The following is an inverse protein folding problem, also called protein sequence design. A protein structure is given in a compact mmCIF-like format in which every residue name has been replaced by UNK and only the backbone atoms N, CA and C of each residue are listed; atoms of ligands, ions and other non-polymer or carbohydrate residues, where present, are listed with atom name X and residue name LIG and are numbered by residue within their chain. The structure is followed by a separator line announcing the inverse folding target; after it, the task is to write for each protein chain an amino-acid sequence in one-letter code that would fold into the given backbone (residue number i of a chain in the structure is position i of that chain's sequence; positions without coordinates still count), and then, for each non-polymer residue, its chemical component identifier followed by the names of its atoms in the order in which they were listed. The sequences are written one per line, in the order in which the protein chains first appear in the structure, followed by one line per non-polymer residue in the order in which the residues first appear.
data_IF_456882569272
#
_entry.id   IF_456882569272
#
_cell.length_a   1.000
_cell.length_b   1.000
_cell.length_c   1.000
_cell.angle_alpha   90.00
_cell.angle_beta   90.00
_cell.angle_gamma   90.00
#
_symmetry.space_group_name_H-M   'P 1'
#
loop_
_entity.id
_entity.type
_entity.pdbx_description
1 polymer ?
#
# COMPACT_ATOMS: atom_id res chain seq x y z
N UNK A 1 1.10 -23.97 -1.98
CA UNK A 1 2.05 -22.57 -1.42
C UNK A 1 2.98 -22.69 -0.54
N UNK A 2 4.15 -22.16 -0.76
CA UNK A 2 5.22 -22.14 0.50
C UNK A 2 4.76 -21.49 1.56
N UNK A 3 5.37 -21.66 2.50
CA UNK A 3 4.96 -21.12 3.95
C UNK A 3 5.36 -20.09 4.14
N UNK A 4 4.78 -18.99 4.61
CA UNK A 4 4.96 -17.17 4.50
C UNK A 4 6.90 -17.19 4.99
N UNK A 5 7.36 -17.73 5.92
CA UNK A 5 8.63 -17.74 6.56
C UNK A 5 9.32 -18.26 5.71
N UNK A 6 9.02 -19.95 4.53
CA UNK A 6 9.95 -19.96 4.00
C UNK A 6 10.67 -19.51 2.84
N UNK A 7 9.21 -18.15 2.03
CA UNK A 7 9.28 -17.23 0.75
C UNK A 7 10.38 -16.35 1.68
N UNK A 8 10.26 -15.71 2.67
CA UNK A 8 10.90 -14.75 2.96
C UNK A 8 12.83 -15.22 3.53
N UNK A 9 13.04 -16.45 4.23
CA UNK A 9 13.96 -16.87 4.52
C UNK A 9 14.74 -17.60 3.33
N UNK A 10 13.96 -17.44 1.57
CA UNK A 10 14.31 -17.53 0.66
C UNK A 10 14.57 -16.81 -0.72
N UNK A 11 13.95 -15.42 0.20
CA UNK A 11 14.36 -14.06 -0.49
C UNK A 11 15.64 -13.90 -1.25
N UNK A 12 15.65 -13.87 -2.37
CA UNK A 12 17.06 -13.45 -2.62
C UNK A 12 16.97 -12.20 -3.73
N UNK A 13 15.86 -11.54 -4.02
CA UNK A 13 15.27 -10.05 -4.56
C UNK A 13 14.93 -10.56 -6.31
N UNK A 14 15.02 -9.76 -7.10
CA UNK A 14 14.63 -9.93 -8.17
C UNK A 14 15.75 -10.98 -9.10
N UNK A 15 14.74 -11.85 -9.92
CA UNK A 15 15.36 -12.71 -10.78
C UNK A 15 15.59 -12.34 -12.08
N UNK A 16 16.62 -11.88 -12.12
CA UNK A 16 16.92 -11.47 -13.63
C UNK A 16 16.03 -10.04 -14.49
N UNK A 17 15.68 -9.56 -13.86
CA UNK A 17 14.47 -8.18 -14.02
C UNK A 17 13.22 -9.08 -14.68
N UNK A 18 13.30 -10.04 -14.70
CA UNK A 18 11.82 -10.79 -14.95
C UNK A 18 10.62 -11.00 -13.83
N UNK A 19 9.74 -10.27 -14.33
CA UNK A 19 8.53 -10.47 -13.41
C UNK A 19 7.81 -11.54 -13.04
N UNK A 20 7.94 -12.39 -14.09
CA UNK A 20 6.79 -13.80 -14.59
C UNK A 20 7.65 -14.57 -13.45
N UNK A 21 9.15 -14.74 -13.90
CA UNK A 21 10.22 -15.90 -12.61
C UNK A 21 10.03 -15.39 -11.54
N UNK A 22 10.14 -14.52 -11.60
CA UNK A 22 10.29 -13.76 -9.93
C UNK A 22 9.29 -13.96 -9.23
N UNK A 23 8.00 -14.04 -9.82
CA UNK A 23 6.86 -13.89 -9.19
C UNK A 23 6.44 -15.76 -8.78
N UNK A 24 6.95 -16.89 -10.09
CA UNK A 24 6.83 -18.49 -10.03
C UNK A 24 7.51 -18.78 -8.92
N UNK A 25 9.24 -18.17 -8.93
CA UNK A 25 9.85 -18.59 -8.16
C UNK A 25 9.61 -18.09 -6.52
N UNK A 26 9.26 -17.01 -6.52
CA UNK A 26 8.64 -16.65 -5.44
C UNK A 26 7.51 -17.78 -4.58
N UNK A 27 6.61 -17.97 -5.23
CA UNK A 27 4.98 -18.78 -5.18
C UNK A 27 5.16 -20.28 -5.49
N UNK A 28 6.54 -20.70 -5.75
CA UNK A 28 6.68 -21.81 -5.97
C UNK A 28 5.19 -22.27 -7.33
N UNK A 29 4.88 -21.56 -7.94
CA UNK A 29 3.94 -21.74 -9.07
C UNK A 29 4.37 -22.55 -10.16
N UNK A 30 4.31 -23.80 -10.97
CA UNK A 30 4.23 -24.54 -11.86
C UNK A 30 4.85 -23.87 -13.68
N UNK A 31 5.59 -23.95 -14.23
CA UNK A 31 5.49 -23.35 -15.82
C UNK A 31 4.42 -23.76 -16.14
N UNK A 32 3.52 -24.45 -16.18
CA UNK A 32 2.19 -24.68 -17.15
C UNK A 32 1.14 -24.10 -16.25
N UNK A 33 1.09 -23.65 -15.05
CA UNK A 33 0.29 -22.58 -14.29
C UNK A 33 -0.73 -21.98 -15.51
N UNK A 34 -2.20 -21.97 -15.31
CA UNK A 34 -2.84 -21.55 -15.69
C UNK A 34 -3.58 -20.98 -15.35
N UNK A 35 -3.84 -20.26 -13.73
CA UNK A 35 -4.10 -19.25 -13.23
C UNK A 35 -4.33 -18.55 -13.67
N UNK A 36 -5.35 -17.75 -13.84
CA UNK A 36 -6.23 -16.60 -14.36
C UNK A 36 -6.26 -15.17 -13.41
N UNK A 37 -5.39 -14.80 -13.20
CA UNK A 37 -5.68 -13.40 -12.05
C UNK A 37 -6.45 -12.58 -12.75
N UNK A 38 -7.26 -11.77 -11.85
CA UNK A 38 -8.55 -11.26 -12.21
C UNK A 38 -8.91 -9.62 -11.43
N UNK A 39 -9.12 -8.82 -11.46
CA UNK A 39 -9.50 -7.52 -11.02
C UNK A 39 -10.32 -6.70 -12.00
N UNK A 40 -11.92 -6.57 -11.82
CA UNK A 40 -12.59 -5.31 -12.67
C UNK A 40 -13.00 -6.54 -14.19
N UNK A 41 -12.48 -5.74 -15.11
CA UNK A 41 -12.77 -6.26 -16.53
C UNK A 41 -11.41 -6.94 -17.13
N UNK A 42 -10.42 -6.95 -15.63
CA UNK A 42 -8.70 -7.77 -16.31
C UNK A 42 -9.00 -9.49 -15.75
N UNK A 43 -8.63 -10.19 -16.38
CA UNK A 43 -8.62 -11.44 -16.39
C UNK A 43 -7.06 -11.94 -17.05
N UNK A 44 -6.10 -12.32 -16.87
CA UNK A 44 -4.82 -12.73 -17.81
C UNK A 44 -3.58 -13.34 -16.65
N UNK A 45 -3.49 -14.59 -17.22
CA UNK A 45 -2.37 -15.77 -16.59
C UNK A 45 -1.27 -14.93 -16.80
N UNK A 46 -0.40 -15.59 -16.18
CA UNK A 46 1.08 -14.53 -15.77
C UNK A 46 1.75 -14.79 -17.23
N UNK A 47 1.54 -15.76 -18.37
CA UNK A 47 2.40 -15.85 -19.29
C UNK A 47 2.06 -14.48 -20.29
N UNK A 48 0.86 -14.19 -20.30
CA UNK A 48 0.05 -13.07 -20.87
C UNK A 48 0.40 -12.14 -20.75
N UNK A 49 0.56 -11.74 -19.37
CA UNK A 49 0.99 -10.64 -18.28
C UNK A 49 2.52 -10.21 -18.94
N UNK A 50 3.58 -11.28 -18.87
CA UNK A 50 5.03 -10.92 -19.45
C UNK A 50 4.99 -10.38 -20.98
N UNK A 51 4.29 -10.83 -21.57
CA UNK A 51 4.29 -11.02 -23.06
C UNK A 51 3.70 -9.20 -23.56
N UNK A 52 3.00 -8.86 -22.28
CA UNK A 52 2.41 -7.18 -22.85
C UNK A 52 3.61 -6.60 -21.94
N UNK A 53 4.37 -6.65 -20.86
CA UNK A 53 5.56 -6.11 -20.17
C UNK A 53 6.64 -6.30 -21.00
N UNK A 54 7.21 -7.25 -22.37
CA UNK A 54 8.33 -7.36 -22.91
C UNK A 54 7.71 -6.73 -24.41
N UNK A 55 6.40 -6.50 -24.56
CA UNK A 55 5.88 -5.61 -25.32
C UNK A 55 6.41 -3.70 -25.46
N UNK A 56 6.62 -3.60 -24.31
CA UNK A 56 7.12 -2.26 -23.84
C UNK A 56 5.55 -0.91 -23.60
N UNK A 57 4.16 -1.91 -23.86
CA UNK A 57 2.85 -1.27 -24.18
C UNK A 57 2.31 -0.39 -22.95
N UNK A 58 3.27 -0.23 -21.51
CA UNK A 58 2.39 -0.23 -20.37
C UNK A 58 2.92 0.52 -19.72
N UNK A 59 3.98 1.62 -20.41
CA UNK A 59 4.55 2.38 -19.87
C UNK A 59 3.46 3.67 -19.53
N UNK A 60 3.36 4.11 -18.44
CA UNK A 60 3.13 5.59 -17.61
C UNK A 60 3.55 6.90 -18.23
N UNK A 61 2.29 7.63 -18.87
CA UNK A 61 2.80 8.79 -19.44
C UNK A 61 2.82 10.00 -19.10
N UNK A 62 3.82 10.31 -18.33
CA UNK A 62 4.07 11.69 -17.99
C UNK A 62 4.15 12.84 -18.93
N UNK A 63 3.12 14.09 -18.58
CA UNK A 63 2.92 15.07 -19.64
C UNK A 63 3.65 16.33 -19.20
N UNK A 64 4.01 17.06 -20.18
CA UNK A 64 4.09 18.46 -20.11
C UNK A 64 3.60 19.40 -20.70
N UNK A 65 2.53 20.56 -20.76
CA UNK A 65 2.27 21.38 -21.49
C UNK A 65 1.64 20.02 -22.85
N UNK A 66 1.07 18.95 -22.70
CA UNK A 66 0.32 18.46 -23.80
C UNK A 66 1.63 17.44 -24.75
N UNK A 67 2.81 17.39 -23.88
CA UNK A 67 3.40 16.83 -25.05
C UNK A 67 4.26 15.72 -23.85
N UNK A 68 4.25 14.01 -24.40
CA UNK A 68 4.87 12.86 -23.54
C UNK A 68 6.49 13.38 -23.14
N UNK A 69 6.53 12.94 -21.87
CA UNK A 69 7.86 12.95 -21.26
C UNK A 69 8.65 11.99 -20.91
N UNK A 70 9.59 11.63 -21.68
CA UNK A 70 10.36 10.34 -20.78
C UNK A 70 10.88 10.70 -19.54
N UNK A 71 10.47 10.05 -18.88
CA UNK A 71 11.12 9.34 -17.54
C UNK A 71 12.84 8.49 -17.45
N UNK A 72 13.81 9.65 -16.46
CA UNK A 72 15.01 8.40 -16.81
C UNK A 72 14.73 7.82 -16.05
N UNK A 73 15.54 6.54 -15.54
CA UNK A 73 15.35 5.47 -14.91
C UNK A 73 16.15 5.79 -13.90
N UNK A 74 17.23 6.14 -13.39
CA UNK A 74 17.66 7.13 -12.10
C UNK A 74 16.51 8.39 -11.58
N UNK A 75 15.48 8.77 -12.13
CA UNK A 75 14.73 9.19 -11.54
C UNK A 75 13.76 8.21 -10.88
N UNK A 76 13.37 7.28 -11.22
CA UNK A 76 12.25 5.95 -11.51
C UNK A 76 13.03 5.20 -9.77
N UNK A 77 14.43 4.93 -9.85
CA UNK A 77 15.83 4.31 -8.58
C UNK A 77 15.28 5.80 -7.55
N UNK A 78 15.31 7.13 -8.01
CA UNK A 78 15.12 7.56 -6.97
C UNK A 78 14.11 7.71 -5.87
N UNK A 79 12.64 7.50 -7.06
CA UNK A 79 11.36 8.14 -6.00
C UNK A 79 11.51 6.49 -5.57
N UNK A 80 11.77 5.46 -5.83
CA UNK A 80 11.50 4.25 -5.18
C UNK A 80 12.35 4.06 -3.95
N UNK A 81 13.37 4.70 -3.97
CA UNK A 81 14.37 4.42 -2.80
C UNK A 81 13.95 5.48 -1.55
N UNK A 82 12.92 6.53 -1.89
CA UNK A 82 12.23 7.19 -0.76
C UNK A 82 11.74 6.00 0.18
N UNK A 83 11.12 4.86 0.06
CA UNK A 83 10.45 3.81 0.27
C UNK A 83 11.23 2.65 0.65
N UNK A 84 12.63 2.37 0.35
CA UNK A 84 13.18 1.67 0.62
C UNK A 84 14.06 1.53 2.70
N UNK A 85 13.92 0.62 2.70
CA UNK A 85 14.30 0.00 4.21
C UNK A 85 16.02 0.80 4.30
N UNK A 86 16.90 0.61 3.02
CA UNK A 86 17.59 0.84 3.38
C UNK A 86 18.49 2.54 3.36
N UNK A 87 17.47 3.41 3.24
CA UNK A 87 17.83 5.02 3.03
C UNK A 87 16.81 5.34 4.71
N UNK A 88 17.35 6.78 4.72
CA UNK A 88 16.70 7.65 5.81
C UNK A 88 16.12 8.16 4.75
N UNK A 89 14.11 8.13 5.04
CA UNK A 89 13.63 8.38 4.07
C UNK A 89 13.40 9.76 4.45
N UNK A 90 13.62 11.29 5.30
CA UNK A 90 13.99 12.11 5.01
C UNK A 90 15.28 12.67 4.21
N UNK A 91 16.18 12.01 4.06
CA UNK A 91 17.35 12.38 3.24
C UNK A 91 16.80 12.17 1.91
N UNK A 92 16.41 10.90 1.46
CA UNK A 92 15.83 10.48 0.47
C UNK A 92 15.03 11.67 -0.17
N UNK A 93 13.70 11.87 0.61
CA UNK A 93 12.90 13.04 0.15
C UNK A 93 13.73 14.57 -0.78
N UNK A 94 14.76 14.92 0.90
CA UNK A 94 15.36 15.83 -0.05
C UNK A 94 16.33 16.11 -0.91
N UNK A 95 17.07 14.91 -1.12
CA UNK A 95 17.56 14.42 -2.62
C UNK A 95 16.59 14.23 -3.45
N UNK A 96 15.77 13.21 -3.52
CA UNK A 96 14.80 13.59 -4.69
C UNK A 96 14.05 14.74 -5.06
N UNK A 97 14.18 15.79 -4.19
CA UNK A 97 13.73 17.09 -4.35
C UNK A 97 15.13 17.87 -4.99
N UNK A 98 15.59 17.72 -4.18
CA UNK A 98 16.90 18.61 -4.53
C UNK A 98 17.72 18.46 -6.25
N UNK A 99 17.58 16.80 -6.59
CA UNK A 99 18.16 16.77 -7.80
C UNK A 99 17.16 16.71 -8.98
N UNK A 100 16.05 17.26 -8.92
CA UNK A 100 14.80 17.55 -9.89
C UNK A 100 15.44 18.50 -10.78
N UNK A 101 15.41 18.43 -11.53
CA UNK A 101 15.40 19.18 -12.65
C UNK A 101 14.44 20.19 -12.80
N UNK A 102 14.59 21.28 -13.20
CA UNK A 102 13.06 22.72 -13.10
C UNK A 102 12.64 22.20 -14.50
N UNK A 103 10.94 22.29 -13.90
CA UNK A 103 9.60 21.70 -15.07
C UNK A 103 9.97 20.41 -15.26
N UNK A 104 10.49 19.22 -14.68
CA UNK A 104 10.61 17.91 -14.77
C UNK A 104 9.62 17.52 -13.62
N UNK A 105 9.14 16.14 -14.14
CA UNK A 105 8.38 15.24 -13.61
C UNK A 105 8.58 15.18 -12.29
N UNK A 106 9.83 14.64 -11.99
CA UNK A 106 10.47 14.43 -10.73
C UNK A 106 10.25 15.71 -9.91
N UNK A 107 10.33 16.76 -10.26
CA UNK A 107 10.03 18.11 -8.98
C UNK A 107 9.03 18.06 -8.76
N UNK A 108 8.00 18.03 -9.52
CA UNK A 108 5.76 18.20 -9.83
C UNK A 108 6.18 17.00 -8.50
N UNK A 109 6.05 15.68 -9.07
CA UNK A 109 6.24 14.72 -8.03
C UNK A 109 6.80 14.55 -6.61
N UNK A 110 8.07 15.27 -6.34
CA UNK A 110 8.81 15.73 -5.59
C UNK A 110 8.03 16.62 -4.75
N UNK A 111 7.59 17.87 -5.22
CA UNK A 111 6.68 18.84 -4.60
C UNK A 111 5.25 18.42 -3.91
N UNK A 112 4.59 17.43 -5.16
CA UNK A 112 3.32 16.63 -4.38
C UNK A 112 3.20 16.10 -3.12
N UNK A 113 4.91 15.22 -3.21
CA UNK A 113 4.49 13.92 -1.86
C UNK A 113 5.44 15.04 -0.71
N UNK A 114 6.22 16.35 -0.83
CA UNK A 114 6.31 17.15 -0.03
C UNK A 114 5.38 17.55 0.57
N UNK A 115 4.46 17.99 -0.07
CA UNK A 115 3.29 19.02 0.52
C UNK A 115 2.17 18.10 1.81
N UNK A 116 2.31 16.67 0.95
CA UNK A 116 1.36 15.67 1.80
C UNK A 116 1.90 14.70 2.76
N UNK A 117 3.18 15.40 2.98
CA UNK A 117 3.97 14.38 4.18
C UNK A 117 3.96 15.47 5.69
N UNK A 118 3.76 15.02 6.88
CA UNK A 118 3.37 14.98 7.77
C UNK A 118 3.83 13.62 8.66
N UNK A 119 5.21 14.06 9.13
CA UNK A 119 5.29 12.80 10.19
C UNK A 119 6.21 13.13 11.37
N UNK A 120 5.82 11.91 12.39
CA UNK A 120 5.27 12.08 13.78
C UNK A 120 6.90 11.07 14.14
N UNK A 121 7.77 10.94 13.24
CA UNK A 121 8.81 9.67 14.01
C UNK A 121 10.19 10.12 12.92
N UNK A 122 11.32 9.83 13.67
CA UNK A 122 12.67 9.63 12.82
C UNK A 122 12.78 8.32 12.59
N UNK A 123 12.64 7.74 11.37
CA UNK A 123 12.68 5.75 11.58
C UNK A 123 13.96 5.52 11.00
N UNK A 124 14.55 4.61 11.76
CA UNK A 124 16.07 4.40 11.84
C UNK A 124 16.29 3.51 10.39
N UNK A 125 17.50 3.35 9.48
CA UNK A 125 17.35 2.71 8.61
C UNK A 125 17.51 1.50 8.94
N UNK A 126 17.34 0.40 8.19
CA UNK A 126 17.48 -1.42 8.16
C UNK A 126 17.78 -1.96 6.84
N UNK A 127 18.90 -2.50 6.87
CA UNK A 127 19.72 -3.25 5.98
C UNK A 127 18.47 -4.51 6.06
N UNK A 128 18.57 -5.55 7.03
CA UNK A 128 17.88 -6.19 7.35
C UNK A 128 16.34 -6.64 7.27
N UNK A 129 15.76 -5.57 7.10
CA UNK A 129 14.38 -5.55 6.50
C UNK A 129 13.75 -6.07 5.22
N UNK A 130 13.23 -6.72 5.24
CA UNK A 130 12.97 -7.87 4.23
C UNK A 130 11.59 -7.87 3.61
N UNK A 131 10.93 -7.29 2.38
CA UNK A 131 9.95 -6.84 2.07
C UNK A 131 9.68 -7.40 0.76
N UNK A 132 9.43 -8.32 0.35
CA UNK A 132 9.49 -9.08 -1.48
C UNK A 132 8.33 -8.40 -1.73
N UNK A 133 7.07 -7.67 -1.60
CA UNK A 133 6.37 -6.95 -2.17
C UNK A 133 6.72 -5.85 -2.32
N UNK A 134 7.81 -5.23 -1.51
CA UNK A 134 8.59 -3.94 -1.65
C UNK A 134 9.49 -3.99 -3.20
N UNK A 135 10.06 -5.07 -3.24
CA UNK A 135 11.41 -5.38 -4.55
C UNK A 135 10.61 -6.01 -5.67
N UNK A 136 9.47 -6.38 -5.68
CA UNK A 136 8.62 -6.40 -6.86
C UNK A 136 7.64 -5.46 -7.40
N UNK A 137 6.90 -4.42 -6.33
CA UNK A 137 6.96 -3.08 -6.62
C UNK A 137 7.93 -2.18 -7.26
N UNK A 138 9.07 -2.31 -6.61
CA UNK A 138 10.18 -1.49 -7.34
C UNK A 138 10.45 -1.61 -8.86
N UNK A 139 10.70 -3.35 -8.69
CA UNK A 139 10.31 -3.42 -10.44
C UNK A 139 9.33 -3.35 -11.44
N UNK A 140 7.92 -3.05 -10.84
CA UNK A 140 6.84 -2.75 -11.48
C UNK A 140 6.87 -0.84 -11.48
N UNK A 141 7.69 -0.14 -10.68
CA UNK A 141 7.85 0.70 -11.31
C UNK A 141 8.92 1.40 -12.56
N UNK A 142 9.76 0.46 -12.30
CA UNK A 142 11.04 0.34 -13.40
C UNK A 142 10.16 0.02 -14.94
N UNK A 143 9.38 -0.85 -14.82
CA UNK A 143 8.52 -1.61 -15.93
C UNK A 143 7.60 -0.68 -16.67
N UNK A 144 6.94 -0.58 -16.15
CA UNK A 144 5.93 0.85 -15.80
C UNK A 144 6.81 2.53 -16.44
N UNK A 145 7.86 2.78 -16.27
CA UNK A 145 8.11 3.84 -16.35
C UNK A 145 7.61 4.87 -15.09
N UNK A 146 7.20 4.59 -14.07
CA UNK A 146 6.32 5.04 -12.88
C UNK A 146 7.50 5.89 -12.20
N UNK A 147 7.09 7.50 -11.88
CA UNK A 147 7.99 8.07 -11.52
C UNK A 147 7.29 8.05 -9.44
N UNK A 148 5.87 8.01 -9.66
CA UNK A 148 5.27 8.79 -8.65
C UNK A 148 3.78 9.42 -8.92
N UNK A 149 3.15 9.41 -7.89
CA UNK A 149 1.70 10.39 -8.49
C UNK A 149 1.93 11.94 -8.56
N UNK A 150 0.73 12.20 -9.20
CA UNK A 150 1.08 13.68 -9.83
C UNK A 150 -0.25 14.30 -8.91
N UNK A 151 -0.28 15.86 -8.31
CA UNK A 151 -1.17 17.19 -7.78
C UNK A 151 -2.55 16.60 -8.78
N UNK A 152 -2.47 16.23 -9.99
CA UNK A 152 -4.09 16.40 -10.68
C UNK A 152 -4.67 14.56 -10.70
N UNK A 153 -5.75 14.16 -10.48
CA UNK A 153 -5.99 13.01 -9.81
C UNK A 153 -6.41 12.63 -11.41
N UNK A 154 -6.63 13.27 -12.31
CA UNK A 154 -7.14 13.01 -13.87
C UNK A 154 -6.87 11.70 -14.21
N UNK A 155 -5.16 11.30 -14.09
CA UNK A 155 -4.59 10.15 -14.27
C UNK A 155 -5.16 9.05 -13.49
N UNK A 156 -5.67 9.12 -12.39
CA UNK A 156 -6.26 8.07 -11.11
C UNK A 156 -7.35 8.01 -11.70
N UNK A 157 -8.41 8.53 -12.56
CA UNK A 157 -9.46 8.44 -12.64
C UNK A 157 -9.75 6.97 -13.56
N UNK A 158 -11.11 6.35 -13.03
CA UNK A 158 -11.36 5.00 -13.41
C UNK A 158 -11.46 4.85 -14.91
N UNK A 159 -11.29 5.26 -15.58
CA UNK A 159 -11.32 5.31 -17.17
C UNK A 159 -10.14 5.36 -17.88
N UNK A 160 -9.03 6.14 -17.08
CA UNK A 160 -7.63 5.82 -17.45
C UNK A 160 -6.88 5.49 -16.59
N UNK A 161 -7.35 4.77 -15.53
CA UNK A 161 -6.91 3.95 -14.77
C UNK A 161 -7.09 2.59 -14.81
N UNK A 162 -8.48 2.65 -16.01
CA UNK A 162 -8.83 0.77 -16.35
C UNK A 162 -7.61 0.32 -17.39
N UNK A 163 -6.22 1.27 -17.86
CA UNK A 163 -5.36 0.66 -18.40
C UNK A 163 -4.35 0.49 -17.55
N UNK A 164 -4.58 0.46 -15.79
CA UNK A 164 -3.47 0.25 -15.00
C UNK A 164 -3.32 -1.19 -14.99
N UNK A 165 -2.29 -1.42 -15.87
CA UNK A 165 -1.26 -2.49 -16.01
C UNK A 165 -1.39 -3.92 -15.38
N UNK A 166 -1.32 -4.94 -15.86
CA UNK A 166 -1.78 -5.82 -15.83
C UNK A 166 -0.78 -7.04 -14.62
N UNK A 167 0.05 -6.35 -14.00
CA UNK A 167 0.63 -6.93 -12.84
C UNK A 167 -0.34 -6.76 -11.51
N UNK A 168 -1.10 -5.42 -11.79
CA UNK A 168 -1.62 -5.27 -10.33
C UNK A 168 -2.61 -6.59 -10.07
N UNK A 169 -3.58 -7.47 -10.64
CA UNK A 169 -3.93 -7.98 -9.91
C UNK A 169 -3.36 -9.36 -9.70
N UNK A 170 -1.62 -9.27 -10.11
CA UNK A 170 -0.76 -10.01 -9.26
C UNK A 170 -0.59 -9.85 -7.80
N UNK A 171 0.04 -8.70 -7.82
CA UNK A 171 -0.22 -7.92 -6.65
C UNK A 171 -1.15 -8.50 -5.48
N UNK A 172 -2.43 -8.22 -5.87
CA UNK A 172 -3.35 -8.06 -4.86
C UNK A 172 -3.97 -9.50 -4.67
N UNK A 173 -3.74 -10.58 -5.39
CA UNK A 173 -3.57 -11.87 -5.55
C UNK A 173 -2.66 -12.30 -4.21
N UNK A 174 -1.69 -11.79 -4.57
CA UNK A 174 -0.54 -12.25 -3.37
C UNK A 174 0.02 -11.82 -2.86
N UNK A 175 -0.56 -10.18 -2.51
CA UNK A 175 0.31 -9.32 -1.33
C UNK A 175 -1.37 -8.13 -0.91
N UNK A 176 -1.94 -8.49 -1.58
CA UNK A 176 -2.79 -7.28 -1.12
C UNK A 176 -2.58 -5.51 -2.08
N UNK A 177 -3.27 -4.80 -1.68
CA UNK A 177 -3.45 -3.33 -2.34
C UNK A 177 -2.65 -2.37 -2.18
N UNK A 178 -2.08 -2.08 -1.08
CA UNK A 178 -0.73 -1.75 -0.75
C UNK A 178 0.84 -2.24 -0.43
N UNK A 179 1.47 -1.73 -0.64
CA UNK A 179 3.05 -2.07 -0.11
C UNK A 179 2.69 -1.88 1.22
N UNK A 180 3.11 -2.45 2.31
CA UNK A 180 3.59 -1.45 3.78
C UNK A 180 5.20 -1.14 3.26
N UNK A 181 5.40 0.03 3.55
CA UNK A 181 6.44 0.10 3.88
C UNK A 181 7.37 0.36 5.06
N UNK A 182 8.65 -0.26 4.87
CA UNK A 182 9.13 0.02 6.56
C UNK A 182 8.79 1.09 7.18
N UNK A 183 8.80 2.69 6.65
CA UNK A 183 8.44 4.25 7.37
C UNK A 183 7.39 3.63 7.89
N UNK A 184 6.43 3.13 7.35
CA UNK A 184 5.12 3.07 7.88
C UNK A 184 4.92 1.75 8.93
N UNK A 185 5.56 0.16 8.65
CA UNK A 185 5.57 -0.56 9.71
C UNK A 185 6.53 0.47 10.90
N UNK A 186 7.05 0.44 10.72
CA UNK A 186 8.25 1.56 12.38
C UNK A 186 6.97 2.26 12.32
N UNK A 187 7.07 3.21 12.31
CA UNK A 187 5.81 4.36 12.85
C UNK A 187 4.63 3.81 13.37
N UNK A 188 4.04 2.70 12.65
CA UNK A 188 2.97 1.50 14.36
C UNK A 188 3.49 0.90 14.90
N UNK A 189 4.75 0.47 15.15
CA UNK A 189 5.49 -0.49 15.63
C UNK A 189 5.65 0.60 16.76
N UNK A 190 5.72 1.72 16.69
CA UNK A 190 6.49 2.85 17.83
C UNK A 190 5.01 3.63 18.20
N UNK A 191 4.08 3.59 17.79
CA UNK A 191 2.52 4.14 18.33
C UNK A 191 2.27 3.30 18.89
N UNK A 192 2.17 1.64 18.48
CA UNK A 192 2.00 0.30 19.93
C UNK A 192 2.44 0.30 20.84
N UNK A 193 4.07 0.42 20.87
CA UNK A 193 4.47 0.78 22.31
C UNK A 193 4.06 1.78 22.78
N UNK A 194 4.88 2.95 22.60
CA UNK A 194 4.30 4.24 23.36
C UNK A 194 3.16 3.71 23.77
N UNK A 195 1.75 3.99 23.13
CA UNK A 195 0.77 4.52 23.21
C UNK A 195 0.14 3.50 24.42
N UNK A 196 0.42 2.63 24.66
CA UNK A 196 -0.33 1.91 25.91
C UNK A 196 -0.94 0.98 25.24
N UNK A 197 -1.17 0.80 24.10
CA UNK A 197 -2.49 0.12 23.57
C UNK A 197 -1.88 -1.82 23.68
N UNK A 198 -3.15 -2.44 23.83
CA UNK A 198 -3.05 -3.86 24.38
C UNK A 198 -2.70 -4.74 23.03
N UNK A 199 -2.45 -3.69 21.62
CA UNK A 199 -2.51 -4.62 20.84
C UNK A 199 -3.19 -3.77 18.94
N UNK A 200 -2.90 -4.18 17.56
CA UNK A 200 -3.57 -3.79 16.74
C UNK A 200 -5.23 -4.63 15.96
N UNK A 201 -5.51 -4.09 15.84
CA UNK A 201 -6.65 -4.47 14.99
C UNK A 201 -6.53 -4.65 13.67
N UNK A 202 -6.12 -5.24 12.81
CA UNK A 202 -5.91 -5.14 11.31
C UNK A 202 -7.54 -5.56 10.77
N UNK A 203 -8.15 -4.68 10.51
CA UNK A 203 -9.56 -4.62 10.46
C UNK A 203 -10.02 -4.72 8.71
N UNK A 204 -10.31 -5.93 7.89
CA UNK A 204 -10.73 -5.68 6.66
C UNK A 204 -8.95 -6.67 5.94
N UNK A 205 -8.55 -7.22 7.05
CA UNK A 205 -7.22 -7.72 6.67
C UNK A 205 -7.00 -8.27 5.59
N UNK A 206 -7.66 -8.77 4.66
CA UNK A 206 -7.86 -9.63 4.13
C UNK A 206 -7.22 -10.65 3.34
N UNK A 207 -5.76 -10.65 2.68
CA UNK A 207 -5.16 -11.66 2.91
C UNK A 207 -3.98 -11.82 3.99
N UNK A 208 -4.12 -10.86 4.80
CA UNK A 208 -2.98 -11.01 6.07
C UNK A 208 -1.70 -10.42 6.15
N UNK A 209 -1.01 -9.71 4.88
CA UNK A 209 0.12 -9.56 4.38
C UNK A 209 0.84 -8.52 5.25
N UNK A 210 -0.22 -7.83 5.72
CA UNK A 210 0.09 -6.27 6.70
C UNK A 210 0.56 -6.66 8.03
N UNK A 211 -0.41 -8.08 8.37
CA UNK A 211 -0.83 -7.99 9.28
C UNK A 211 0.58 -9.46 9.74
N UNK A 212 1.32 -9.92 9.15
CA UNK A 212 2.27 -11.12 8.66
C UNK A 212 3.31 -10.01 8.68
N UNK A 213 3.67 -8.65 8.31
CA UNK A 213 4.49 -8.26 8.03
C UNK A 213 4.42 -7.40 9.33
N UNK A 214 3.62 -6.82 9.75
CA UNK A 214 3.99 -6.21 11.84
C UNK A 214 3.88 -7.27 12.79
N UNK A 215 3.90 -8.00 12.78
CA UNK A 215 4.08 -9.70 13.32
C UNK A 215 5.45 -9.80 13.56
N UNK A 216 6.46 -9.92 12.01
CA UNK A 216 7.98 -9.42 11.97
C UNK A 216 8.28 -8.52 12.81
N UNK A 217 7.89 -6.99 12.56
CA UNK A 217 8.42 -6.41 13.44
C UNK A 217 7.98 -6.26 14.81
N UNK A 218 7.91 -7.67 15.32
CA UNK A 218 7.68 -7.90 16.81
C UNK A 218 6.81 -6.84 17.38
N UNK A 219 5.33 -6.41 16.71
CA UNK A 219 4.54 -5.39 17.12
C UNK A 219 4.14 -6.86 18.01
N UNK A 220 3.31 -6.76 19.10
CA UNK A 220 2.82 -7.43 20.09
C UNK A 220 1.34 -8.02 19.44
N UNK A 221 0.36 -7.78 20.21
CA UNK A 221 -0.45 -8.76 19.92
C UNK A 221 -1.38 -7.55 18.40
N UNK A 222 -1.30 -8.51 17.05
CA UNK A 222 -1.55 -8.26 16.19
C UNK A 222 -2.77 -8.83 15.80
N UNK A 223 -4.53 -8.49 15.96
CA UNK A 223 -5.51 -9.69 15.45
C UNK A 223 -6.05 -9.30 14.09
N UNK A 224 -5.49 -9.93 12.75
CA UNK A 224 -6.57 -9.81 11.46
C UNK A 224 -8.05 -10.58 12.10
N UNK A 225 -8.81 -9.23 10.99
CA UNK A 225 -10.10 -9.52 11.32
C UNK A 225 -10.81 -9.23 9.63
N UNK A 226 -11.40 -10.36 9.47
CA UNK A 226 -11.77 -10.53 8.22
C UNK A 226 -12.93 -11.32 7.70
N UNK A 227 -14.04 -11.14 6.37
CA UNK A 227 -14.90 -11.39 6.41
C UNK A 227 -14.90 -12.66 5.35
N UNK A 228 -13.95 -13.35 5.37
CA UNK A 228 -13.15 -14.43 4.08
C UNK A 228 -14.07 -14.21 2.79
N UNK A 229 -14.69 -13.26 2.24
CA UNK A 229 -15.51 -13.28 0.86
C UNK A 229 -15.08 -13.26 0.26
N UNK A 230 -13.83 -13.27 -0.37
CA UNK A 230 -12.56 -13.07 -1.18
C UNK A 230 -11.62 -14.49 -1.26
N UNK A 231 -12.24 -15.16 -2.55
CA UNK A 231 -11.70 -16.66 -2.61
C UNK A 231 -10.54 -16.72 -2.94
N UNK A 232 -10.09 -15.93 -4.06
CA UNK A 232 -8.78 -15.78 -4.72
C UNK A 232 -7.43 -15.25 -4.49
N UNK A 233 -7.80 -15.28 -3.05
CA UNK A 233 -6.12 -14.58 -2.44
C UNK A 233 -5.15 -15.42 -1.70
N UNK A 234 -3.92 -15.38 -1.99
CA UNK A 234 -2.90 -16.23 -1.23
C UNK A 234 -2.88 -15.76 0.57
N UNK A 235 -2.85 -16.85 0.97
CA UNK A 235 -3.10 -15.86 2.47
C UNK A 235 -1.90 -16.45 3.67
N UNK A 236 -1.14 -15.02 3.89
CA UNK A 236 -0.11 -15.26 5.09
C UNK A 236 -0.05 -15.43 6.03
N UNK A 237 -1.54 -15.43 6.76
CA UNK A 237 -1.65 -16.26 8.28
C UNK A 237 -2.72 -16.65 7.95
N UNK A 238 -3.28 -17.59 9.25
CA UNK A 238 -3.81 -18.77 9.23
C UNK A 238 -4.89 -19.06 10.45
N UNK A 239 -4.87 -17.53 11.06
CA UNK A 239 -5.80 -17.33 12.15
C UNK A 239 -6.26 -16.19 12.24
N UNK A 240 -6.95 -15.90 11.12
CA UNK A 240 -7.49 -14.36 10.55
C UNK A 240 -8.90 -14.84 11.58
N UNK A 241 -9.63 -14.27 12.28
CA UNK A 241 -10.79 -14.12 12.98
C UNK A 241 -12.00 -13.44 11.70
N UNK A 242 -12.55 -14.42 11.46
CA UNK A 242 -13.85 -14.57 10.46
C UNK A 242 -14.84 -14.16 11.42
N UNK A 243 -15.47 -12.58 11.02
CA UNK A 243 -16.14 -11.78 11.30
C UNK A 243 -16.57 -10.83 10.38
N UNK A 244 -17.81 -10.18 10.54
CA UNK A 244 -18.13 -9.03 10.16
C UNK A 244 -17.43 -8.24 11.17
N UNK A 245 -16.63 -6.95 10.45
CA UNK A 245 -15.85 -5.77 11.64
C UNK A 245 -16.62 -5.23 12.77
N UNK A 246 -18.14 -4.92 12.60
CA UNK A 246 -18.56 -3.92 13.39
C UNK A 246 -19.03 -5.32 14.16
N UNK A 247 -19.63 -6.23 14.23
CA UNK A 247 -19.85 -7.41 15.30
C UNK A 247 -18.39 -7.89 16.51
N UNK A 248 -17.11 -8.04 15.33
CA UNK A 248 -16.17 -7.98 16.11
C UNK A 248 -16.16 -7.40 17.17
N UNK A 249 -16.40 -5.27 16.91
CA UNK A 249 -15.96 -4.70 17.84
C UNK A 249 -16.77 -4.46 18.74
N UNK A 250 -18.12 -5.24 18.45
CA UNK A 250 -19.38 -5.36 19.80
C UNK A 250 -18.74 -6.09 21.03
N UNK A 251 -18.24 -7.55 19.92
CA UNK A 251 -18.38 -8.25 21.23
C UNK A 251 -16.56 -7.77 21.63
N UNK A 252 -15.61 -7.47 21.08
CA UNK A 252 -14.29 -6.67 21.91
C UNK A 252 -14.36 -5.23 22.46
N UNK A 253 -15.48 -5.07 23.36
CA UNK A 253 -16.04 -3.64 23.71
C UNK A 253 -15.21 -2.36 22.84
N UNK A 254 -15.55 -2.25 21.88
CA UNK A 254 -15.47 -1.60 20.42
C UNK A 254 -13.84 -1.47 20.32
N UNK A 255 -12.96 -2.46 20.76
CA UNK A 255 -11.63 -2.31 20.36
C UNK A 255 -11.06 -1.51 21.28
N UNK A 256 -11.97 -0.74 22.68
CA UNK A 256 -11.47 -0.08 23.04
C UNK A 256 -9.89 -0.52 23.69
N UNK A 257 -8.64 0.93 23.88
CA UNK A 257 -7.27 -0.08 24.27
C UNK A 257 -6.60 -0.19 23.56
N UNK A 258 -7.46 -0.75 22.09
CA UNK A 258 -6.33 -1.21 20.71
C UNK A 258 -6.26 -0.06 19.84
N UNK A 259 -5.36 0.27 18.61
CA UNK A 259 -5.26 0.39 17.65
C UNK A 259 -5.73 -0.48 16.91
N UNK A 260 -6.78 0.45 15.65
CA UNK A 260 -7.80 0.21 14.55
C UNK A 260 -7.10 0.31 13.53
N UNK A 261 -6.59 -0.59 12.70
CA UNK A 261 -5.76 -0.16 11.22
C UNK A 261 -6.36 -0.59 10.40
N UNK A 262 -6.85 -0.43 8.98
CA UNK A 262 -7.53 0.04 7.86
C UNK A 262 -7.07 0.10 6.81
N UNK A 263 -6.38 -1.11 5.78
CA UNK A 263 -6.16 -0.66 4.77
C UNK A 263 -6.93 -1.18 3.75
N UNK A 264 -7.11 -0.14 2.72
CA UNK A 264 -8.01 -0.35 1.52
C UNK A 264 -9.04 -0.97 1.73
N UNK A 265 -10.00 -0.10 3.00
CA UNK A 265 -11.32 -0.60 2.98
C UNK A 265 -12.31 -0.87 2.19
N UNK A 266 -13.51 -1.46 2.21
CA UNK A 266 -14.56 -1.79 1.21
C UNK A 266 -15.22 -0.40 1.26
N UNK A 267 -15.27 0.54 -0.44
CA UNK A 267 -16.61 1.62 -0.33
C UNK A 267 -18.10 1.21 -0.04
N UNK A 268 -18.09 -0.46 -0.81
CA UNK A 268 -18.99 -0.72 -0.88
C UNK A 268 -20.33 -0.94 0.71
N UNK A 269 -21.88 -0.20 1.13
CA UNK A 269 -22.50 -0.34 1.86
C UNK A 269 -22.01 0.07 3.22
N UNK A 270 -21.37 1.41 2.79
CA UNK A 270 -20.75 2.13 4.16
C UNK A 270 -20.04 1.35 5.17
N UNK A 271 -19.03 0.57 4.95
CA UNK A 271 -18.55 -0.58 5.63
C UNK A 271 -17.36 0.35 6.76
N UNK A 272 -16.57 1.22 6.21
CA UNK A 272 -15.60 2.00 6.99
C UNK A 272 -16.36 3.17 7.57
N UNK A 273 -17.30 3.80 7.35
CA UNK A 273 -18.14 4.44 8.30
C UNK A 273 -18.68 3.81 9.33
N UNK A 274 -19.25 2.68 9.19
CA UNK A 274 -20.43 1.50 10.43
C UNK A 274 -18.96 1.24 11.26
N UNK A 275 -17.62 0.42 10.67
CA UNK A 275 -16.37 0.44 11.76
C UNK A 275 -16.13 1.83 12.40
N UNK A 276 -16.05 2.98 11.79
CA UNK A 276 -15.80 4.12 12.57
C UNK A 276 -16.46 4.41 13.63
N UNK A 277 -17.86 4.43 13.22
CA UNK A 277 -18.70 4.24 14.61
C UNK A 277 -18.59 3.61 15.75
N UNK A 278 -18.43 2.33 15.56
CA UNK A 278 -18.45 1.12 16.61
C UNK A 278 -17.35 1.05 17.22
N UNK A 279 -15.96 1.76 16.69
CA UNK A 279 -15.16 1.82 17.52
C UNK A 279 -14.70 2.79 18.73
N UNK A 280 -14.22 2.21 19.42
CA UNK A 280 -13.93 2.96 21.21
C UNK A 280 -12.48 3.01 21.51
N UNK A 281 -11.71 2.83 20.69
CA UNK A 281 -10.60 3.08 20.63
C UNK A 281 -9.95 4.94 20.39
N UNK A 282 -8.49 4.79 20.32
CA UNK A 282 -8.59 6.11 20.61
C UNK A 282 -7.36 6.47 19.35
N UNK A 283 -6.78 5.60 18.31
CA UNK A 283 -6.25 5.68 17.60
C UNK A 283 -6.68 5.16 16.03
N UNK A 284 -6.68 5.88 15.39
CA UNK A 284 -6.78 4.81 13.93
C UNK A 284 -6.09 5.16 13.02
N UNK A 285 -5.33 3.81 12.01
CA UNK A 285 -4.53 4.03 10.89
C UNK A 285 -5.12 3.09 9.76
N UNK A 286 -5.43 4.89 8.83
CA UNK A 286 -5.79 4.25 7.46
C UNK A 286 -4.90 3.93 6.15
N UNK A 287 -4.85 3.46 5.56
CA UNK A 287 -3.84 3.33 4.43
C UNK A 287 -4.80 3.08 3.18
N UNK A 288 -4.58 3.91 1.85
CA UNK A 288 -5.40 4.41 1.29
C UNK A 288 -4.95 4.93 0.02
N UNK A 289 -5.68 4.77 -1.20
CA UNK A 289 -5.55 6.20 -1.79
C UNK A 289 -5.79 7.68 -1.41
N UNK A 290 -4.99 8.44 -1.77
CA UNK A 290 -4.85 9.78 -1.21
C UNK A 290 -5.85 10.76 -1.79
N UNK A 291 -5.49 10.37 -3.05
CA UNK A 291 -6.57 11.59 -4.59
C UNK A 291 -7.94 10.82 -4.52
N UNK A 292 -8.79 11.86 -5.17
CA UNK A 292 -10.36 11.50 -5.20
C UNK A 292 -11.05 11.13 -6.05
N UNK A 293 -10.23 9.89 -6.71
CA UNK A 293 -10.82 8.65 -7.22
C UNK A 293 -11.54 7.93 -6.62
N UNK A 294 -11.90 7.91 -4.82
CA UNK A 294 -13.14 7.12 -4.35
C UNK A 294 -13.01 5.63 -4.54
N UNK A 295 -11.75 5.26 -4.51
CA UNK A 295 -11.34 3.60 -4.08
C UNK A 295 -10.99 3.30 -2.54
N UNK A 296 -11.12 4.52 -2.28
CA UNK A 296 -10.79 3.96 -0.45
C UNK A 296 -11.81 4.12 0.48
N UNK A 297 -12.07 3.47 1.72
CA UNK A 297 -13.04 3.60 2.74
C UNK A 297 -14.35 3.82 2.38
N UNK A 298 -14.76 5.27 1.45
CA UNK A 298 -15.98 6.00 1.23
C UNK A 298 -16.30 6.27 -0.11
N UNK A 299 -17.05 5.72 -0.14
CA UNK A 299 -18.03 6.39 -1.52
C UNK A 299 -17.98 7.66 -1.95
N UNK A 300 -18.52 9.00 -1.03
CA UNK A 300 -18.58 10.34 -1.46
C UNK A 300 -17.15 11.21 -0.50
N UNK A 301 -16.53 10.93 0.01
CA UNK A 301 -15.66 11.40 0.74
C UNK A 301 -14.01 10.59 0.64
N UNK A 302 -12.97 11.57 0.40
CA UNK A 302 -11.66 11.25 0.39
C UNK A 302 -11.31 11.13 2.06
N UNK A 303 -10.54 10.25 2.38
CA UNK A 303 -10.81 10.29 3.90
C UNK A 303 -10.28 11.09 4.77
N UNK A 304 -9.48 12.35 4.47
CA UNK A 304 -9.67 13.47 5.23
C UNK A 304 -10.27 14.44 5.17
N UNK A 305 -11.46 14.86 3.98
CA UNK A 305 -12.51 15.16 4.27
C UNK A 305 -13.57 14.57 5.33
N UNK A 306 -13.33 13.48 5.35
CA UNK A 306 -14.67 12.56 6.22
C UNK A 306 -14.32 12.65 7.30
N UNK A 307 -13.09 12.93 7.87
CA UNK A 307 -12.42 13.21 9.59
C UNK A 307 -12.65 14.80 9.68
N UNK A 308 -12.73 15.32 8.94
CA UNK A 308 -12.79 16.74 8.94
C UNK A 308 -14.14 17.02 8.64
N UNK A 309 -14.93 16.42 8.45
CA UNK A 309 -16.72 16.86 8.45
C UNK A 309 -17.25 16.23 9.44
N UNK A 310 -16.65 14.73 9.58
CA UNK A 310 -17.42 14.00 10.46
C UNK A 310 -16.94 13.36 11.89
N UNK A 311 -15.85 13.61 11.61
CA UNK A 311 -15.34 13.10 12.86
C UNK A 311 -14.62 14.53 13.58
N UNK A 312 -15.36 15.45 13.97
CA UNK A 312 -14.43 16.09 14.90
C UNK A 312 -13.42 16.23 15.91
N UNK A 313 -13.91 14.90 17.15
CA UNK A 313 -12.88 14.44 17.45
C UNK A 313 -11.83 14.45 17.57
N UNK A 314 -11.56 14.01 16.48
CA UNK A 314 -10.10 13.57 15.66
C UNK A 314 -9.23 14.06 14.68
N UNK A 315 -7.94 14.02 15.50
CA UNK A 315 -6.71 14.72 14.82
C UNK A 315 -5.72 13.87 13.87
N UNK A 316 -5.34 14.29 12.93
CA UNK A 316 -4.58 13.70 12.24
C UNK A 316 -3.25 14.19 12.47
N UNK A 317 -2.53 13.00 13.49
CA UNK A 317 -1.35 13.87 13.96
C UNK A 317 -0.28 13.06 12.22
N UNK A 318 -0.42 12.59 11.99
CA UNK A 318 0.77 11.73 10.48
C UNK A 318 0.00 11.77 9.41
N UNK A 319 0.20 11.80 8.15
CA UNK A 319 0.14 11.45 6.78
C UNK A 319 1.80 11.29 5.78
N UNK A 320 1.65 10.37 5.62
CA UNK A 320 3.06 9.28 4.93
C UNK A 320 2.41 9.44 3.63
N UNK A 321 3.41 9.41 2.37
CA UNK A 321 3.33 8.78 1.22
C UNK A 321 3.71 7.06 1.13
N UNK A 322 2.99 6.26 0.57
CA UNK A 322 2.94 4.64 0.43
C UNK A 322 3.40 4.68 -1.03
N UNK A 323 3.76 3.59 -1.13
CA UNK A 323 4.58 2.96 -2.62
C UNK A 323 2.84 2.93 -3.55
N UNK A 324 3.18 3.72 -4.27
CA UNK A 324 1.66 3.51 -4.65
C UNK A 324 2.46 2.63 -6.80
N UNK A 325 1.44 2.55 -7.18
CA UNK A 325 1.09 2.01 -8.55
C UNK A 325 0.87 2.76 -9.26
N UNK A 326 1.45 3.09 -10.47
CA UNK A 326 0.79 3.30 -11.88
C UNK A 326 -0.43 3.90 -11.86
N UNK A 327 -0.78 5.06 -11.87
CA UNK A 327 -1.91 5.34 -11.75
C UNK A 327 -2.97 5.38 -10.53
N UNK A 328 -1.93 5.47 -9.06
CA UNK A 328 -2.79 5.50 -7.61
C UNK A 328 -1.55 6.39 -7.17
N UNK A 329 -1.94 7.04 -6.44
CA UNK A 329 -2.05 7.86 -5.15
C UNK A 329 -2.12 7.16 -3.81
N UNK A 330 -1.26 6.56 -3.14
CA UNK A 330 -1.23 5.64 -2.13
C UNK A 330 -0.84 6.37 -0.61
N UNK A 331 -1.63 6.57 0.38
CA UNK A 331 -0.47 7.00 1.84
C UNK A 331 -1.15 6.25 2.48
N UNK A 332 -0.80 6.67 3.74
CA UNK A 332 -0.90 6.49 5.64
C UNK A 332 -1.29 7.45 6.41
N UNK A 333 -2.51 7.34 7.16
CA UNK A 333 -3.06 8.44 7.92
C UNK A 333 -3.35 8.01 9.42
N UNK A 334 -2.57 8.46 10.29
CA UNK A 334 -3.15 8.09 11.46
C UNK A 334 -3.80 9.30 12.08
N UNK A 335 -5.17 9.29 13.22
CA UNK A 335 -5.96 9.79 13.63
C UNK A 335 -5.94 8.91 15.05
N UNK A 336 -5.95 10.53 16.16
CA UNK A 336 -5.38 10.19 17.50
C UNK A 336 -6.93 11.15 17.64
N UNK A 337 -7.30 10.42 18.73
CA UNK A 337 -8.52 11.50 19.28
C UNK A 337 -8.41 11.88 20.64
N UNK A 338 -8.97 13.19 20.20
CA UNK A 338 -8.32 14.48 21.17
C UNK A 338 -9.36 14.27 22.62
N UNK A 339 -8.56 14.62 23.43
CA UNK A 339 -8.68 14.01 25.01
C UNK A 339 -9.71 15.06 25.82
#
# INVERSE_FOLDING_TARGET
MSPPNEIFDNWHGIIDNDFSRTIRKTFNIPEDDKYVYRTESFAMTLPQIQTQLDAGSLKYKYQSHGQQIEVSSTDIEAYTSIFSPATDTHKAFTAFTSNAKKASPRETVAQYLQSRRISISKVPKSKTHINPYYDLWALSCRLTSFLGPLPDPSYAHPTNAKMTHPILPVFYHHFGCVVPSYEALYIISEIAAKGGAGGIIDMASGNGYWTYMLRRMKVGDVTAVDNIASEYRTMWITDTVKSDGVDYLKQHHGGKGKILLMVYTITAGNFTKRVLQAYRGDVVILVGTQNTNRYTGFSDYAIEEYFEKEMPRWEMTCRIAMPSFAGKDDGMYIWVRKK
#
